data_IF_092665915933
#
_entry.id   IF_092665915933
#
_cell.length_a   1.000
_cell.length_b   1.000
_cell.length_c   1.000
_cell.angle_alpha   90.00
_cell.angle_beta   90.00
_cell.angle_gamma   90.00
#
_symmetry.space_group_name_H-M   'P 1'
#
loop_
_entity.id
_entity.type
_entity.pdbx_description
1 polymer ?
#
# COMPACT_ATOMS: atom_id res chain seq x y z
N UNK A 1 5.67 -7.49 -6.39
CA UNK A 1 5.58 -6.33 -5.26
C UNK A 1 5.51 -4.41 -5.96
N UNK A 2 4.59 -4.11 -6.08
CA UNK A 2 4.63 -2.70 -6.83
C UNK A 2 3.90 -1.80 -5.44
N UNK A 3 4.76 -0.43 -5.74
CA UNK A 3 3.90 0.73 -4.89
C UNK A 3 4.14 1.85 -6.03
N UNK A 4 2.48 2.28 -6.28
CA UNK A 4 2.12 3.16 -7.27
C UNK A 4 1.50 4.39 -6.59
N UNK A 5 1.61 5.22 -7.38
CA UNK A 5 0.76 6.47 -7.48
C UNK A 5 -0.67 6.24 -8.14
N UNK A 6 -1.56 6.11 -7.44
CA UNK A 6 -3.47 6.06 -7.64
C UNK A 6 -3.89 7.18 -7.49
N UNK A 7 -4.90 7.64 -8.20
CA UNK A 7 -6.51 7.99 -8.02
C UNK A 7 -7.58 7.85 -6.94
N UNK A 8 -8.34 8.30 -6.34
CA UNK A 8 -9.58 7.35 -5.61
C UNK A 8 -10.23 7.84 -6.67
N UNK A 9 -10.98 6.72 -6.57
CA UNK A 9 -12.15 6.48 -8.05
C UNK A 9 -13.28 7.70 -7.34
N UNK A 10 -13.65 8.24 -6.61
CA UNK A 10 -14.57 9.28 -5.94
C UNK A 10 -14.58 10.65 -6.26
N UNK A 11 -12.54 11.16 -6.87
CA UNK A 11 -13.08 12.60 -6.59
C UNK A 11 -11.24 13.37 -6.49
N UNK A 12 -10.69 12.16 -7.47
CA UNK A 12 -8.70 12.36 -7.90
C UNK A 12 -7.99 12.56 -6.50
N UNK A 13 -8.42 12.92 -5.09
CA UNK A 13 -7.41 12.15 -4.29
C UNK A 13 -6.47 11.60 -4.76
N UNK A 14 -5.02 11.91 -4.37
CA UNK A 14 -3.79 10.94 -4.28
C UNK A 14 -4.47 10.22 -3.61
N UNK A 15 -3.73 8.76 -4.04
CA UNK A 15 -3.71 7.76 -3.07
C UNK A 15 -2.16 6.52 -3.10
N UNK A 16 -1.81 5.79 -2.67
CA UNK A 16 -0.80 5.12 -3.11
C UNK A 16 -1.22 3.63 -3.30
N UNK A 17 -1.36 3.01 -3.97
CA UNK A 17 -1.61 1.46 -3.96
C UNK A 17 -0.78 0.71 -4.24
N UNK A 18 -0.73 -0.67 -3.32
CA UNK A 18 0.38 -1.39 -3.37
C UNK A 18 -0.26 -2.81 -4.41
N UNK A 19 0.35 -3.52 -4.77
CA UNK A 19 0.22 -4.93 -5.28
C UNK A 19 1.07 -5.93 -5.91
N UNK A 20 0.73 -7.11 -6.11
CA UNK A 20 1.64 -8.11 -6.03
C UNK A 20 2.06 -8.63 -4.65
N UNK A 21 1.44 -8.47 -3.87
CA UNK A 21 1.81 -8.73 -2.55
C UNK A 21 1.57 -10.43 -2.46
N UNK A 22 2.36 -10.92 -1.57
CA UNK A 22 2.53 -12.63 -2.01
C UNK A 22 1.83 -12.68 0.03
N UNK A 23 1.09 -14.00 -0.52
CA UNK A 23 0.48 -14.35 0.79
C UNK A 23 -1.27 -14.74 0.89
N UNK A 24 -1.70 -15.03 1.47
CA UNK A 24 -3.34 -15.01 1.37
C UNK A 24 -4.16 -14.18 1.81
N UNK A 25 -5.20 -13.43 1.55
CA UNK A 25 -5.43 -12.81 1.95
C UNK A 25 -6.03 -12.28 3.44
N UNK A 26 -6.13 -13.36 4.60
CA UNK A 26 -5.68 -12.67 6.29
C UNK A 26 -4.24 -12.31 5.75
N UNK A 27 -3.42 -12.17 5.25
CA UNK A 27 -1.74 -11.90 5.55
C UNK A 27 -1.91 -10.65 4.97
N UNK A 28 -3.11 -10.54 3.92
CA UNK A 28 -3.11 -9.07 3.47
C UNK A 28 -3.49 -7.89 3.90
N UNK A 29 -4.80 -8.62 5.17
CA UNK A 29 -5.28 -8.01 6.00
C UNK A 29 -4.50 -7.39 7.01
N UNK A 30 -3.58 -8.05 7.35
CA UNK A 30 -2.67 -8.22 8.83
C UNK A 30 -1.79 -7.27 8.45
N UNK A 31 -1.31 -7.36 7.11
CA UNK A 31 -0.23 -6.03 6.48
C UNK A 31 -1.00 -4.62 6.36
N UNK A 32 -2.11 -4.73 5.88
CA UNK A 32 -3.08 -4.06 5.83
C UNK A 32 -3.02 -2.78 7.15
N UNK A 33 -3.12 -3.51 8.13
CA UNK A 33 -3.55 -3.44 9.38
C UNK A 33 -2.10 -2.48 9.93
N UNK A 34 -1.20 -3.13 10.01
CA UNK A 34 0.37 -2.74 10.24
C UNK A 34 0.90 -1.60 9.71
N UNK A 35 0.61 -1.27 8.18
CA UNK A 35 1.57 -0.40 7.49
C UNK A 35 0.23 0.77 7.82
N UNK A 36 -1.12 0.88 7.56
CA UNK A 36 -2.00 1.59 8.40
C UNK A 36 -1.63 2.34 9.83
N UNK A 37 -0.72 1.77 10.98
CA UNK A 37 -0.35 2.21 11.80
C UNK A 37 1.26 3.20 11.70
N UNK A 38 1.86 2.36 11.16
CA UNK A 38 3.19 3.01 10.99
C UNK A 38 3.22 4.11 10.01
N UNK A 39 2.01 4.07 8.66
CA UNK A 39 2.33 5.61 8.47
C UNK A 39 1.09 6.42 8.84
N UNK A 40 0.11 6.37 9.53
CA UNK A 40 -0.46 7.30 10.65
C UNK A 40 -1.85 7.54 9.61
N UNK A 41 -2.15 6.60 8.73
CA UNK A 41 -2.87 7.20 7.36
C UNK A 41 -3.99 6.09 7.40
N UNK A 42 -5.11 6.76 6.92
CA UNK A 42 -6.35 5.50 6.68
C UNK A 42 -5.98 4.75 4.95
N UNK A 43 -6.47 3.60 5.04
CA UNK A 43 -6.40 2.73 3.79
C UNK A 43 -7.25 1.60 3.95
N UNK A 44 -7.20 1.03 2.76
CA UNK A 44 -8.40 -0.16 2.44
C UNK A 44 -7.26 -1.16 1.57
N UNK A 45 -8.45 -2.58 1.56
CA UNK A 45 -8.21 -3.52 0.70
C UNK A 45 -8.71 -3.76 0.18
N UNK A 46 -8.64 -3.75 -1.74
CA UNK A 46 -9.43 -4.15 -2.40
C UNK A 46 -9.26 -5.42 -3.06
N UNK A 47 -9.60 -6.88 -3.21
CA UNK A 47 -9.20 -7.70 -3.43
C UNK A 47 -8.01 -7.98 -3.34
N UNK A 48 -6.59 -8.03 -3.99
CA UNK A 48 -5.19 -8.06 -3.38
C UNK A 48 -4.39 -6.78 -3.28
N UNK A 49 -5.04 -5.72 -3.66
CA UNK A 49 -4.39 -3.93 -3.80
C UNK A 49 -4.52 -3.63 -2.67
N UNK A 50 -4.05 -3.40 -1.63
CA UNK A 50 -4.04 -2.44 -0.76
C UNK A 50 -3.70 -0.77 -1.13
N UNK A 51 -4.52 0.03 -0.72
CA UNK A 51 -4.75 1.56 -0.86
C UNK A 51 -4.52 2.01 0.39
N UNK A 52 -3.74 3.15 0.25
CA UNK A 52 -3.51 4.20 0.94
C UNK A 52 -3.80 5.76 1.13
N UNK A 53 -4.37 6.58 1.40
CA UNK A 53 -4.31 7.95 1.26
C UNK A 53 -3.40 8.85 1.54
N UNK A 54 -2.83 9.84 0.07
CA UNK A 54 -2.21 10.50 0.22
C UNK A 54 -0.86 9.96 -0.14
N UNK A 55 -0.04 10.81 -0.60
CA UNK A 55 1.46 10.41 -1.08
C UNK A 55 2.42 9.72 -0.07
N UNK A 56 2.42 8.22 -0.26
CA UNK A 56 2.84 7.69 0.85
C UNK A 56 3.85 6.45 -0.04
N UNK A 57 4.61 6.85 -1.59
CA UNK A 57 5.01 5.57 -1.78
C UNK A 57 6.30 5.22 -1.07
N UNK A 58 7.12 6.76 -0.56
CA UNK A 58 8.69 6.45 -0.13
C UNK A 58 8.67 5.86 1.60
N UNK A 59 7.62 6.31 1.95
CA UNK A 59 7.54 6.41 3.44
C UNK A 59 6.86 3.80 2.99
N UNK A 60 5.87 3.60 2.61
CA UNK A 60 5.49 2.56 2.42
C UNK A 60 6.62 1.59 1.53
N UNK A 61 7.52 2.24 0.48
CA UNK A 61 8.78 1.36 0.05
C UNK A 61 9.75 1.41 1.72
N UNK A 62 10.11 2.18 2.23
CA UNK A 62 10.89 1.62 3.56
C UNK A 62 10.33 0.49 4.42
N UNK A 63 8.73 0.93 4.80
CA UNK A 63 8.51 -0.17 5.77
C UNK A 63 8.06 -1.75 4.70
N UNK A 64 7.40 -1.69 3.60
CA UNK A 64 7.59 -2.76 3.18
C UNK A 64 8.75 -3.57 3.36
N UNK A 65 10.50 -3.09 2.98
CA UNK A 65 11.11 -3.67 3.08
C UNK A 65 12.20 -3.63 4.37
N UNK A 66 11.39 -2.98 5.32
CA UNK A 66 11.57 -3.62 7.05
C UNK A 66 10.81 -4.61 7.35
N UNK A 67 9.91 -5.23 6.63
CA UNK A 67 8.60 -6.51 6.51
C UNK A 67 9.40 -7.08 6.02
N UNK A 68 10.50 -7.75 5.42
CA UNK A 68 11.35 -8.14 4.67
C UNK A 68 10.74 -8.43 3.15
N UNK A 69 10.05 -7.68 2.85
CA UNK A 69 9.31 -7.93 1.02
C UNK A 69 10.81 -6.74 0.12
N UNK A 70 10.56 -7.09 -1.31
CA UNK A 70 11.63 -6.30 -2.24
C UNK A 70 10.31 -5.52 -3.02
N UNK A 71 9.84 -4.44 -2.84
CA UNK A 71 8.97 -3.25 -3.39
C UNK A 71 9.56 -3.18 -4.11
N UNK A 72 8.85 -2.68 -5.83
CA UNK A 72 9.40 -1.69 -6.69
C UNK A 72 8.35 -0.60 -6.83
N UNK A 73 9.29 0.88 -6.30
CA UNK A 73 8.47 1.75 -6.95
C UNK A 73 8.25 2.01 -8.42
N UNK A 74 6.61 1.47 -9.09
CA UNK A 74 6.22 1.95 -10.11
C UNK A 74 6.70 3.34 -10.60
N UNK A 75 6.41 3.36 -11.21
CA UNK A 75 6.63 5.08 -11.99
C UNK A 75 5.20 5.37 -12.16
N UNK A 76 4.99 7.19 -11.60
CA UNK A 76 3.55 7.10 -12.03
C UNK A 76 3.34 8.76 -12.23
#
# INVERSE_FOLDING_TARGET
MRVARAKSPKGGKTMTAVTGIPGSEAELDALLKRLKASLGTGGTREVRTLLFQGEQRERLMGELIRAGFKPKLAGG
#
